data_IF_556557701591
#
_entry.id   IF_556557701591
#
_cell.length_a   1.000
_cell.length_b   1.000
_cell.length_c   1.000
_cell.angle_alpha   90.00
_cell.angle_beta   90.00
_cell.angle_gamma   90.00
#
_symmetry.space_group_name_H-M   'P 1'
#
loop_
_entity.id
_entity.type
_entity.pdbx_description
1 polymer ?
#
# COMPACT_ATOMS: atom_id res chain seq x y z
N UNK A 1 -3.82 9.30 9.39
CA UNK A 1 -5.02 9.11 9.16
C UNK A 1 -5.58 8.68 10.75
N UNK A 2 -5.05 8.45 11.40
CA UNK A 2 -5.58 7.78 12.82
C UNK A 2 -6.69 6.47 12.96
N UNK A 3 -6.29 6.03 11.47
CA UNK A 3 -7.42 4.94 11.06
C UNK A 3 -6.24 3.48 12.01
N UNK A 4 -6.75 2.61 12.84
CA UNK A 4 -6.24 1.46 13.02
C UNK A 4 -5.37 0.58 11.78
N UNK A 5 -4.44 -0.36 11.90
CA UNK A 5 -3.56 -1.25 11.10
C UNK A 5 -3.91 -2.02 11.92
N UNK A 6 -4.67 -3.15 10.67
CA UNK A 6 -5.29 -4.74 10.67
C UNK A 6 -5.23 -4.87 9.76
N UNK A 7 -4.22 -5.87 9.14
CA UNK A 7 -4.62 -6.59 8.08
C UNK A 7 -5.45 -7.77 7.87
N UNK A 8 -5.60 -7.95 8.91
CA UNK A 8 -6.66 -9.28 9.35
C UNK A 8 -7.81 -9.10 8.66
N UNK A 9 -8.25 -7.80 8.97
CA UNK A 9 -9.80 -7.48 8.36
C UNK A 9 -9.83 -7.13 7.20
N UNK A 10 -8.34 -7.31 6.28
CA UNK A 10 -8.43 -7.48 4.46
C UNK A 10 -8.79 -8.58 3.83
N UNK A 11 -8.20 -9.64 4.67
CA UNK A 11 -8.49 -11.12 4.71
C UNK A 11 -10.06 -11.38 4.82
N UNK A 12 -10.41 -10.79 6.37
CA UNK A 12 -11.92 -11.55 6.36
C UNK A 12 -13.32 -10.67 5.44
N UNK A 13 -12.46 -9.84 4.83
CA UNK A 13 -13.32 -9.41 3.64
C UNK A 13 -13.74 -9.75 2.71
N UNK A 14 -12.20 -10.57 1.96
CA UNK A 14 -12.11 -10.64 1.05
C UNK A 14 -13.30 -12.20 1.01
N UNK A 15 -12.81 -13.18 2.02
CA UNK A 15 -13.16 -14.21 2.05
C UNK A 15 -15.09 -14.27 2.64
N UNK A 16 -14.80 -12.76 3.42
CA UNK A 16 -16.94 -12.91 3.74
C UNK A 16 -17.46 -12.60 1.90
N UNK A 17 -16.74 -11.64 0.99
CA UNK A 17 -17.44 -11.57 -0.46
C UNK A 17 -17.48 -13.18 -0.99
N UNK A 18 -16.31 -13.62 -1.04
CA UNK A 18 -16.25 -15.07 -1.44
C UNK A 18 -17.23 -16.18 -1.17
N UNK A 19 -18.03 -15.79 0.21
CA UNK A 19 -18.80 -16.87 0.44
C UNK A 19 -20.28 -16.17 -0.10
N UNK A 20 -20.58 -14.67 -0.01
CA UNK A 20 -21.75 -14.17 -0.16
C UNK A 20 -21.80 -14.04 -1.87
N UNK A 21 -20.81 -13.89 -2.76
CA UNK A 21 -21.12 -14.26 -4.04
C UNK A 21 -19.77 -15.22 -4.75
N UNK A 22 -20.03 -16.52 -4.50
CA UNK A 22 -19.36 -17.05 -4.68
C UNK A 22 -19.15 -17.29 -6.77
N UNK A 23 -17.58 -17.19 -7.11
CA UNK A 23 -17.37 -17.15 -8.19
C UNK A 23 -17.26 -15.24 -8.93
N UNK A 24 -17.20 -14.60 -8.43
CA UNK A 24 -17.13 -13.12 -8.47
C UNK A 24 -15.84 -12.68 -8.30
N UNK A 25 -14.89 -12.03 -9.80
CA UNK A 25 -13.48 -11.95 -9.51
C UNK A 25 -13.23 -10.41 -8.60
N UNK A 26 -12.33 -10.86 -7.81
CA UNK A 26 -12.16 -9.40 -6.86
C UNK A 26 -10.72 -8.72 -7.59
N UNK A 27 -10.85 -7.23 -7.02
CA UNK A 27 -9.62 -6.54 -7.60
C UNK A 27 -9.92 -5.52 -6.16
N UNK A 28 -8.49 -5.64 -5.47
CA UNK A 28 -8.24 -4.83 -4.70
C UNK A 28 -7.84 -3.12 -4.96
N UNK A 29 -8.75 -2.64 -5.77
CA UNK A 29 -8.79 -0.81 -6.38
C UNK A 29 -8.13 0.07 -5.55
N UNK A 30 -8.19 -0.02 -3.98
CA UNK A 30 -7.20 0.98 -3.00
C UNK A 30 -7.42 0.06 -1.88
N UNK A 31 -5.62 0.15 -1.53
CA UNK A 31 -5.20 -0.04 -0.36
C UNK A 31 -3.95 0.64 -0.10
N UNK A 32 -4.02 1.15 0.99
CA UNK A 32 -2.59 2.45 1.40
C UNK A 32 -2.91 3.07 2.80
N UNK A 33 -1.40 3.21 3.03
CA UNK A 33 -1.34 4.08 4.46
C UNK A 33 -0.85 5.55 4.40
N UNK A 34 -1.58 6.46 5.17
CA UNK A 34 -0.61 7.64 5.03
C UNK A 34 0.32 8.17 6.41
N UNK A 35 1.47 8.13 6.27
CA UNK A 35 2.69 8.43 7.22
C UNK A 35 3.49 10.11 7.28
N UNK A 36 3.65 10.21 8.43
CA UNK A 36 4.85 11.94 7.70
C UNK A 36 6.00 11.67 7.32
N UNK A 37 5.82 11.70 5.54
CA UNK A 37 7.72 10.96 5.13
C UNK A 37 7.54 12.69 4.95
N UNK A 38 9.18 12.39 5.26
CA UNK A 38 10.05 13.40 4.50
C UNK A 38 11.52 13.36 4.18
N UNK A 39 11.84 13.87 3.20
CA UNK A 39 13.02 13.71 2.41
C UNK A 39 14.06 13.89 4.00
N UNK A 40 15.12 12.80 4.01
CA UNK A 40 16.65 12.79 4.50
C UNK A 40 17.20 14.15 4.16
N UNK A 41 18.61 14.59 4.53
CA UNK A 41 19.99 15.08 4.08
C UNK A 41 20.16 14.61 2.60
N UNK A 42 20.00 13.81 2.20
CA UNK A 42 20.65 13.16 0.66
C UNK A 42 18.97 13.06 -0.16
N UNK A 43 18.20 13.43 0.31
CA UNK A 43 17.09 13.84 -0.67
C UNK A 43 16.27 12.44 -0.72
N UNK A 44 16.27 11.79 -0.27
CA UNK A 44 16.15 10.30 0.27
C UNK A 44 14.37 9.93 0.74
N UNK A 45 13.11 9.62 0.50
CA UNK A 45 12.32 9.27 1.43
C UNK A 45 12.18 7.98 1.94
N UNK A 46 12.82 7.87 3.13
CA UNK A 46 12.30 6.22 3.55
C UNK A 46 11.45 6.21 4.50
N UNK A 47 10.26 5.42 4.47
CA UNK A 47 8.93 4.95 5.15
C UNK A 47 8.73 3.64 5.25
N UNK A 48 9.35 3.18 6.01
CA UNK A 48 9.52 1.86 6.51
C UNK A 48 7.71 1.58 6.85
N UNK A 49 7.24 2.25 7.72
CA UNK A 49 6.19 1.91 7.90
C UNK A 49 5.16 1.69 6.94
N UNK A 50 5.05 2.31 6.06
CA UNK A 50 4.45 2.11 4.99
C UNK A 50 4.69 0.73 3.74
N UNK A 51 5.79 0.08 4.23
CA UNK A 51 6.44 -0.81 3.84
C UNK A 51 6.07 -2.06 4.29
N UNK A 52 5.89 -1.81 5.94
CA UNK A 52 5.22 -2.92 6.43
C UNK A 52 3.91 -2.79 6.79
N UNK A 53 3.48 -1.83 5.97
CA UNK A 53 1.68 -2.07 5.97
C UNK A 53 1.34 -2.88 4.67
N UNK A 54 2.30 -2.40 3.85
CA UNK A 54 2.04 -3.05 2.43
C UNK A 54 2.08 -4.62 2.20
N UNK A 55 3.08 -5.05 3.07
CA UNK A 55 3.25 -6.43 3.58
C UNK A 55 2.77 -7.06 3.68
N UNK A 56 2.21 -6.48 5.21
CA UNK A 56 0.63 -7.14 5.83
C UNK A 56 -0.14 -7.39 5.10
N UNK A 57 -0.65 -6.41 4.46
CA UNK A 57 -1.98 -6.46 3.48
C UNK A 57 -1.95 -7.42 2.29
N UNK A 58 -0.98 -7.32 1.60
CA UNK A 58 -0.26 -8.39 0.82
C UNK A 58 -0.17 -9.69 0.88
N UNK A 59 0.30 -10.12 2.37
CA UNK A 59 -0.01 -10.80 2.71
C UNK A 59 -0.81 -11.82 3.24
N UNK A 60 -1.86 -11.11 3.48
CA UNK A 60 -3.06 -11.14 3.76
C UNK A 60 -3.91 -11.48 2.47
N UNK A 61 -3.94 -10.84 1.48
CA UNK A 61 -4.54 -10.85 0.18
C UNK A 61 -4.23 -12.91 -0.30
N UNK A 62 -2.67 -12.68 -0.07
CA UNK A 62 -2.21 -13.75 -0.57
C UNK A 62 -2.50 -15.06 0.28
N UNK A 63 -2.72 -14.89 1.53
CA UNK A 63 -3.75 -15.86 2.02
C UNK A 63 -5.10 -16.26 1.72
N UNK A 64 -5.75 -15.35 1.15
CA UNK A 64 -7.07 -15.00 1.25
C UNK A 64 -6.97 -15.92 -0.33
N UNK A 65 -6.29 -15.77 -1.61
CA UNK A 65 -5.97 -16.61 -2.18
C UNK A 65 -5.86 -18.05 -2.33
N UNK A 66 -5.21 -17.92 -1.17
CA UNK A 66 -4.97 -19.80 -1.09
C UNK A 66 -5.97 -20.51 -0.01
N UNK A 67 -7.15 -20.18 0.53
CA UNK A 67 -7.78 -20.19 1.38
C UNK A 67 -9.24 -20.12 0.24
N UNK A 68 -8.59 -20.20 -1.07
CA UNK A 68 -9.70 -20.02 -2.19
C UNK A 68 -10.76 -19.00 -2.88
N UNK A 69 -10.39 -17.69 -2.71
CA UNK A 69 -10.79 -16.47 -3.43
C UNK A 69 -10.09 -16.00 -4.54
N UNK A 70 -11.10 -15.52 -5.22
CA UNK A 70 -10.74 -15.40 -6.73
C UNK A 70 -10.16 -14.09 -6.74
N UNK A 71 -9.28 -13.52 -6.15
CA UNK A 71 -8.20 -11.92 -6.04
C UNK A 71 -7.35 -12.11 -7.75
N UNK A 72 -7.57 -11.15 -8.20
CA UNK A 72 -6.80 -10.88 -9.73
C UNK A 72 -6.39 -9.55 -9.91
N UNK A 73 -6.21 -9.08 -8.93
CA UNK A 73 -5.55 -7.64 -8.48
C UNK A 73 -5.40 -6.40 -7.72
N UNK A 74 -4.58 -5.89 -7.45
CA UNK A 74 -3.85 -4.90 -6.28
C UNK A 74 -3.39 -3.99 -6.84
N UNK A 75 -4.48 -2.56 -6.49
CA UNK A 75 -3.75 -1.18 -6.65
C UNK A 75 -3.69 -0.23 -5.55
N UNK A 76 -2.30 -0.07 -5.50
CA UNK A 76 -1.60 0.53 -4.57
C UNK A 76 -2.38 1.96 -4.44
N UNK A 77 -2.82 2.42 -3.27
CA UNK A 77 -3.05 3.90 -3.07
C UNK A 77 -2.60 4.63 -2.26
N UNK A 78 -1.41 5.46 -2.97
CA UNK A 78 -1.56 5.96 -4.75
C UNK A 78 -0.15 5.88 -5.22
N UNK A 79 0.11 6.16 -6.57
CA UNK A 79 1.23 6.60 -7.44
C UNK A 79 1.88 7.94 -6.04
N UNK A 80 1.25 8.84 -5.93
CA UNK A 80 2.47 9.82 -5.69
C UNK A 80 1.03 10.84 -4.95
N UNK A 81 1.62 11.51 -3.97
CA UNK A 81 1.37 12.30 -2.89
C UNK A 81 0.51 13.41 -3.45
N UNK A 82 -0.19 13.70 -3.01
CA UNK A 82 -2.31 14.13 -3.66
C UNK A 82 -2.36 15.10 -2.64
N UNK A 83 -3.41 15.68 -3.29
CA UNK A 83 -4.13 16.51 -2.42
C UNK A 83 -5.56 15.30 -1.79
N UNK A 84 -5.31 14.99 -0.62
CA UNK A 84 -6.16 14.51 0.12
C UNK A 84 -7.63 14.61 0.72
N UNK A 85 -8.43 14.94 -0.19
CA UNK A 85 -9.91 15.91 -0.14
C UNK A 85 -9.96 16.73 0.94
N UNK A 86 -10.52 16.60 2.56
CA UNK A 86 -11.29 17.87 3.46
C UNK A 86 -9.44 17.65 4.03
N UNK A 87 -8.28 16.91 4.07
CA UNK A 87 -6.96 17.17 4.59
C UNK A 87 -5.97 17.70 3.73
N UNK A 88 -6.43 17.95 2.53
CA UNK A 88 -5.46 19.60 1.94
C UNK A 88 -4.27 17.94 1.39
N UNK A 89 -3.12 18.75 1.78
CA UNK A 89 -1.51 18.20 1.57
C UNK A 89 -1.30 17.72 2.70
N UNK A 90 -1.90 17.82 3.50
CA UNK A 90 -1.37 17.48 5.23
C UNK A 90 -0.96 15.09 5.09
N UNK A 91 -1.94 15.15 4.76
CA UNK A 91 -1.84 13.47 4.44
C UNK A 91 -1.04 13.27 2.99
N UNK A 92 -0.42 12.21 2.94
CA UNK A 92 0.67 11.85 2.18
C UNK A 92 0.26 9.98 1.95
N UNK A 93 -0.27 9.59 0.84
CA UNK A 93 -0.39 8.35 0.77
C UNK A 93 0.50 7.66 -0.32
N UNK A 94 1.20 8.68 -1.03
CA UNK A 94 1.71 8.15 -2.15
C UNK A 94 2.95 7.02 -1.61
N UNK A 95 3.41 6.03 -2.64
CA UNK A 95 4.73 5.79 -3.23
C UNK A 95 5.43 6.83 -3.50
N UNK A 96 5.36 7.63 -4.42
CA UNK A 96 6.11 9.25 -4.57
C UNK A 96 6.13 9.94 -3.98
N UNK A 97 7.10 10.20 -3.15
CA UNK A 97 6.76 12.18 -2.83
C UNK A 97 6.77 13.26 -3.91
N UNK A 98 5.91 13.84 -3.46
CA UNK A 98 5.88 15.37 -3.92
C UNK A 98 6.20 16.50 -3.24
N UNK A 99 7.10 16.94 -3.51
CA UNK A 99 7.59 18.62 -3.23
C UNK A 99 6.81 19.76 -3.87
N UNK A 100 5.44 20.26 -3.21
CA UNK A 100 4.21 21.01 -3.88
C UNK A 100 4.92 22.14 -4.31
N UNK A 101 6.01 22.81 -3.85
CA UNK A 101 6.96 24.05 -4.14
C UNK A 101 7.19 23.40 -5.27
N UNK A 102 8.28 22.43 -6.04
CA UNK A 102 9.02 22.52 -7.13
C UNK A 102 8.58 21.73 -8.11
N UNK A 103 7.26 20.89 -7.52
CA UNK A 103 6.94 19.98 -8.37
C UNK A 103 7.82 18.38 -8.71
N UNK A 104 9.08 18.48 -7.51
CA UNK A 104 9.93 17.53 -7.78
C UNK A 104 9.11 16.01 -7.38
N UNK A 105 9.50 15.04 -7.84
CA UNK A 105 8.98 13.54 -7.47
C UNK A 105 10.42 13.33 -7.02
N UNK A 106 10.26 12.31 -6.09
CA UNK A 106 10.67 11.16 -5.20
C UNK A 106 10.62 9.72 -5.17
N UNK A 107 10.67 8.96 -5.88
CA UNK A 107 10.57 7.44 -5.55
C UNK A 107 10.80 7.26 -3.89
N UNK A 108 9.90 7.21 -2.82
CA UNK A 108 9.91 6.45 -1.86
C UNK A 108 10.53 5.62 -1.11
N UNK A 109 11.09 4.52 -0.37
CA UNK A 109 11.73 3.25 0.10
C UNK A 109 10.16 2.04 -0.39
N UNK A 110 9.13 2.22 -0.44
CA UNK A 110 7.92 1.62 -0.78
C UNK A 110 7.39 1.92 -1.79
N UNK A 111 7.93 2.88 -2.81
CA UNK A 111 7.95 2.49 -4.20
C UNK A 111 9.12 1.75 -4.58
N UNK A 112 10.21 1.53 -4.26
CA UNK A 112 11.20 0.45 -4.79
C UNK A 112 11.02 -0.92 -4.02
N UNK A 113 10.06 -0.91 -3.28
CA UNK A 113 9.55 -2.17 -2.66
C UNK A 113 8.80 -3.06 -2.93
N UNK A 114 7.69 -2.15 -3.39
CA UNK A 114 6.50 -2.26 -4.69
C UNK A 114 7.36 -3.06 -5.78
N UNK A 115 8.14 -1.83 -6.54
CA UNK A 115 8.41 -2.32 -7.66
C UNK A 115 9.15 -3.88 -7.81
N UNK A 116 9.84 -4.16 -6.72
CA UNK A 116 10.46 -5.58 -6.51
C UNK A 116 9.47 -6.14 -6.30
N UNK A 117 8.76 -6.27 -5.71
CA UNK A 117 7.50 -7.58 -5.32
C UNK A 117 6.67 -7.92 -6.49
N UNK A 118 6.30 -6.40 -7.35
CA UNK A 118 5.33 -6.89 -8.54
C UNK A 118 6.84 -7.15 -9.85
N UNK A 119 7.76 -7.18 -9.62
CA UNK A 119 8.39 -7.67 -10.93
C UNK A 119 8.79 -9.17 -10.19
N UNK A 120 9.32 -9.56 -8.88
CA UNK A 120 8.83 -11.05 -9.01
C UNK A 120 7.92 -11.48 -8.45
N UNK A 121 6.77 -11.17 -8.16
CA UNK A 121 5.84 -11.94 -7.80
C UNK A 121 5.95 -12.36 -6.65
N UNK A 122 6.82 -12.01 -5.64
CA UNK A 122 7.36 -12.67 -4.05
C UNK A 122 7.46 -11.05 -3.49
N UNK A 123 6.80 -11.33 -1.98
CA UNK A 123 6.81 -10.44 -1.08
C UNK A 123 8.24 -10.07 -0.50
N UNK A 124 8.96 -9.43 -0.30
CA UNK A 124 10.63 -9.03 0.06
C UNK A 124 10.29 -8.82 1.42
N UNK A 125 10.81 -9.40 2.46
CA UNK A 125 11.07 -8.82 3.82
C UNK A 125 10.88 -7.47 4.08
N UNK A 126 10.24 -6.79 4.87
CA UNK A 126 10.66 -5.46 5.31
C UNK A 126 11.74 -5.34 5.84
N UNK A 127 12.69 -4.26 5.35
CA UNK A 127 13.91 -3.99 5.90
C UNK A 127 13.93 -3.61 7.91
N UNK A 128 14.52 -4.36 8.24
CA UNK A 128 14.90 -4.33 10.04
C UNK A 128 15.26 -2.64 10.29
N UNK A 129 14.59 -1.70 10.93
CA UNK A 129 14.71 -0.70 11.36
C UNK A 129 15.89 -0.91 12.57
#
# INVERSE_FOLDING_TARGET
>A
MGWSVDPTGLHELIMRYNREAPGLPLYITENGAAYDDKPDADGKVHDPERVAYLHGHLSAVRRAIADGADVRGYYLWSLMDNFEWAYGYDKRFGAVYVDYATQQRTPKSSALWYARAAKSGVLPEPESI
#
